data_IF_787066846097
#
_entry.id   IF_787066846097
#
_cell.length_a   1.000
_cell.length_b   1.000
_cell.length_c   1.000
_cell.angle_alpha   90.00
_cell.angle_beta   90.00
_cell.angle_gamma   90.00
#
_symmetry.space_group_name_H-M   'P 1'
#
loop_
_entity.id
_entity.type
_entity.pdbx_description
1 polymer ?
#
# COMPACT_ATOMS: atom_id res chain seq x y z
N UNK A 1 -29.30 6.27 -14.61
CA UNK A 1 -28.46 7.37 -13.52
C UNK A 1 -27.12 7.03 -12.88
N UNK A 2 -26.13 7.61 -13.30
CA UNK A 2 -24.75 7.29 -12.82
C UNK A 2 -24.68 7.66 -11.44
N UNK A 3 -23.86 6.90 -10.83
CA UNK A 3 -24.01 6.69 -8.93
C UNK A 3 -22.76 7.69 -8.90
N UNK A 4 -21.88 8.25 -9.96
CA UNK A 4 -20.79 9.21 -9.52
C UNK A 4 -21.75 10.96 -9.75
N UNK A 5 -22.61 10.68 -10.74
CA UNK A 5 -23.59 12.43 -10.59
C UNK A 5 -24.44 12.37 -9.49
N UNK A 6 -25.20 11.00 -9.14
CA UNK A 6 -25.66 11.30 -7.56
C UNK A 6 -25.17 11.40 -6.73
N UNK A 7 -23.91 10.83 -6.12
CA UNK A 7 -23.49 11.15 -5.02
C UNK A 7 -22.57 12.50 -5.33
N UNK A 8 -22.40 12.98 -6.24
CA UNK A 8 -21.94 14.85 -6.56
C UNK A 8 -23.04 15.68 -6.04
N UNK A 9 -24.74 15.34 -6.68
CA UNK A 9 -25.74 15.94 -6.52
C UNK A 9 -25.87 16.13 -4.74
N UNK A 10 -25.58 14.47 -4.26
CA UNK A 10 -25.86 14.68 -2.82
C UNK A 10 -24.88 14.87 -1.04
N UNK A 11 -23.75 15.22 -2.31
CA UNK A 11 -22.78 15.17 -1.73
C UNK A 11 -23.15 16.76 -0.61
N UNK A 12 -23.15 17.69 -1.33
CA UNK A 12 -23.76 19.01 -0.77
C UNK A 12 -24.54 19.32 0.64
N UNK A 13 -25.34 18.30 0.97
CA UNK A 13 -26.03 18.51 1.93
C UNK A 13 -25.97 17.59 3.47
N UNK A 14 -24.34 17.19 3.40
CA UNK A 14 -23.70 16.08 4.60
C UNK A 14 -22.44 16.54 4.31
N UNK A 15 -21.60 17.27 3.38
CA UNK A 15 -20.46 17.83 3.56
C UNK A 15 -20.14 18.32 4.77
N UNK A 16 -20.42 19.34 4.74
CA UNK A 16 -20.57 20.35 5.97
C UNK A 16 -20.47 19.35 7.81
N UNK A 17 -21.47 18.86 7.57
CA UNK A 17 -21.07 18.08 9.32
C UNK A 17 -20.41 17.17 9.29
N UNK A 18 -20.05 16.25 7.77
CA UNK A 18 -19.24 15.13 8.06
C UNK A 18 -18.04 15.63 7.56
N UNK A 19 -17.32 17.19 7.10
CA UNK A 19 -15.85 17.51 7.12
C UNK A 19 -15.71 18.00 8.99
N UNK A 20 -16.92 18.68 9.53
CA UNK A 20 -17.08 19.61 10.63
C UNK A 20 -16.55 18.07 11.58
N UNK A 21 -17.25 16.47 11.32
CA UNK A 21 -17.21 15.72 12.55
C UNK A 21 -15.55 15.23 11.71
N UNK A 22 -15.13 15.25 10.77
CA UNK A 22 -13.58 14.81 10.75
C UNK A 22 -12.67 15.65 10.98
N UNK A 23 -12.72 17.03 11.20
CA UNK A 23 -11.98 17.83 12.08
C UNK A 23 -11.55 16.87 13.40
N UNK A 24 -12.98 17.43 14.27
CA UNK A 24 -12.78 17.04 15.67
C UNK A 24 -12.58 15.96 16.07
N UNK A 25 -12.65 15.32 15.27
CA UNK A 25 -12.53 13.18 15.76
C UNK A 25 -10.22 13.48 15.22
N UNK A 26 -9.98 14.46 14.49
CA UNK A 26 -8.63 15.01 13.95
C UNK A 26 -8.42 14.23 12.63
N UNK A 27 -9.39 13.13 12.26
CA UNK A 27 -10.10 11.99 10.88
C UNK A 27 -9.55 13.05 9.48
N UNK A 28 -9.39 14.30 9.59
CA UNK A 28 -9.59 14.66 8.23
C UNK A 28 -8.65 14.29 7.41
N UNK A 29 -7.45 14.29 7.67
CA UNK A 29 -5.93 14.47 6.60
C UNK A 29 -6.41 12.79 5.81
N UNK A 30 -7.20 12.00 6.62
CA UNK A 30 -7.42 10.61 5.81
C UNK A 30 -8.73 10.41 5.02
N UNK A 31 -9.52 11.50 4.86
CA UNK A 31 -10.49 11.61 4.01
C UNK A 31 -10.55 13.06 3.32
N UNK A 32 -10.03 13.25 1.86
CA UNK A 32 -10.12 13.79 1.25
C UNK A 32 -11.50 13.70 0.53
N UNK A 33 -11.66 15.01 -0.08
CA UNK A 33 -13.47 15.30 -0.19
C UNK A 33 -13.48 14.04 -1.67
N UNK A 34 -12.83 13.55 -2.65
CA UNK A 34 -12.39 12.83 -3.87
C UNK A 34 -12.81 11.34 -3.21
N UNK A 35 -12.01 11.07 -2.29
CA UNK A 35 -12.18 9.69 -1.31
C UNK A 35 -13.68 9.35 -0.71
N UNK A 36 -14.31 10.50 0.13
CA UNK A 36 -15.85 10.59 0.48
C UNK A 36 -17.05 10.20 -0.88
N UNK A 37 -16.73 11.35 -1.55
CA UNK A 37 -17.58 10.96 -2.91
C UNK A 37 -17.54 9.63 -3.98
N UNK A 38 -16.28 9.23 -3.99
CA UNK A 38 -15.81 7.80 -4.70
C UNK A 38 -16.55 6.58 -3.09
N UNK A 39 -16.65 6.80 -2.35
CA UNK A 39 -16.76 5.93 -1.25
C UNK A 39 -18.62 6.07 -1.64
N UNK A 40 -19.15 7.47 -1.66
CA UNK A 40 -20.38 7.33 -1.85
C UNK A 40 -21.14 7.25 -2.85
N UNK A 41 -20.47 7.11 -4.15
CA UNK A 41 -20.72 6.34 -5.42
C UNK A 41 -20.34 5.23 -5.41
N UNK A 42 -19.98 4.37 -4.84
CA UNK A 42 -19.95 2.89 -3.96
C UNK A 42 -20.78 2.69 -3.43
N UNK A 43 -20.99 2.95 -1.93
CA UNK A 43 -22.45 2.84 -1.62
C UNK A 43 -23.86 3.10 -2.34
N UNK A 44 -23.66 3.98 -3.51
CA UNK A 44 -25.08 4.07 -4.13
C UNK A 44 -25.42 2.67 -5.33
N UNK A 45 -23.86 2.54 -5.94
CA UNK A 45 -23.82 1.61 -7.08
C UNK A 45 -24.33 0.04 -6.69
N UNK A 46 -24.09 0.00 -5.28
CA UNK A 46 -24.46 -1.50 -4.36
C UNK A 46 -25.86 -1.44 -3.09
N UNK A 47 -26.86 -0.56 -3.85
CA UNK A 47 -28.01 -0.08 -2.69
C UNK A 47 -27.18 -0.45 -1.31
N UNK A 48 -26.75 0.48 -0.55
CA UNK A 48 -25.78 0.24 0.34
C UNK A 48 -26.58 1.56 1.43
N UNK A 49 -27.01 0.98 2.81
CA UNK A 49 -27.42 1.82 3.89
C UNK A 49 -26.84 2.90 3.81
N UNK A 50 -27.65 3.90 4.20
CA UNK A 50 -26.82 5.05 4.88
C UNK A 50 -25.47 5.20 6.06
N UNK A 51 -26.31 3.69 6.52
CA UNK A 51 -25.40 3.55 7.92
C UNK A 51 -24.32 3.07 7.58
N UNK A 52 -24.59 2.18 6.51
CA UNK A 52 -22.64 1.14 5.71
C UNK A 52 -21.85 2.44 5.53
N UNK A 53 -22.74 3.59 4.87
CA UNK A 53 -21.50 4.93 4.40
C UNK A 53 -20.85 5.26 5.41
N UNK A 54 -21.75 5.69 6.73
CA UNK A 54 -21.07 6.24 8.33
C UNK A 54 -20.21 5.29 8.43
N UNK A 55 -20.04 4.32 8.99
CA UNK A 55 -19.72 3.15 9.38
C UNK A 55 -17.92 3.26 9.08
N UNK A 56 -17.95 3.53 7.69
CA UNK A 56 -16.19 4.13 7.56
C UNK A 56 -15.57 5.03 8.10
N UNK A 57 -16.10 6.24 8.46
CA UNK A 57 -15.94 7.35 9.57
C UNK A 57 -16.14 7.47 10.90
N UNK A 58 -17.13 6.40 11.25
CA UNK A 58 -17.79 6.72 12.73
C UNK A 58 -16.88 5.34 13.15
N UNK A 59 -16.83 4.04 12.81
CA UNK A 59 -15.70 3.12 13.21
C UNK A 59 -14.20 3.17 13.26
N UNK A 60 -13.22 3.01 14.25
CA UNK A 60 -11.91 2.80 14.10
C UNK A 60 -11.68 1.73 12.64
N UNK A 61 -11.46 1.95 11.82
CA UNK A 61 -10.96 0.44 10.95
C UNK A 61 -10.08 -0.38 11.62
N UNK A 62 -9.32 -1.05 11.47
CA UNK A 62 -7.83 -1.28 11.83
C UNK A 62 -7.26 -0.65 10.97
N UNK A 63 -6.20 0.27 11.08
CA UNK A 63 -5.54 0.50 10.34
C UNK A 63 -4.19 0.40 10.38
N UNK A 64 -3.31 -0.26 10.05
CA UNK A 64 -1.81 -0.21 10.21
C UNK A 64 -1.27 1.23 10.16
N UNK A 65 -1.69 1.86 11.52
CA UNK A 65 -1.23 3.50 10.71
C UNK A 65 0.27 3.58 11.18
N UNK A 66 0.72 4.59 10.50
CA UNK A 66 2.25 4.58 10.80
C UNK A 66 2.84 5.42 12.00
N UNK A 67 3.05 4.96 13.07
CA UNK A 67 2.72 5.04 14.33
C UNK A 67 3.74 6.45 14.75
N UNK A 68 3.65 7.70 13.78
CA UNK A 68 4.51 9.18 14.01
C UNK A 68 4.62 9.51 15.37
N UNK A 69 3.89 9.59 16.02
CA UNK A 69 3.67 10.07 16.89
C UNK A 69 2.56 10.10 18.40
N UNK A 70 1.78 8.92 18.30
CA UNK A 70 0.73 8.83 19.49
C UNK A 70 1.07 7.66 20.41
N UNK A 71 2.15 6.85 20.03
CA UNK A 71 2.37 5.47 21.06
C UNK A 71 3.77 6.10 21.28
N UNK A 72 4.24 6.36 22.74
CA UNK A 72 5.47 5.71 23.36
C UNK A 72 5.82 4.49 22.56
N UNK A 73 7.64 4.59 23.06
CA UNK A 73 8.40 3.20 22.60
C UNK A 73 7.74 2.56 23.18
N UNK A 74 7.09 1.56 22.17
CA UNK A 74 6.46 -0.05 22.61
C UNK A 74 7.65 -0.90 22.62
N UNK A 75 7.17 -1.45 23.96
CA UNK A 75 8.45 -2.81 24.37
C UNK A 75 8.01 -3.48 23.58
N UNK A 76 9.08 -4.19 22.46
CA UNK A 76 8.92 -5.57 22.35
C UNK A 76 9.82 -6.44 22.91
N UNK A 77 9.41 -7.66 22.93
CA UNK A 77 10.25 -8.79 23.39
C UNK A 77 11.00 -9.64 22.30
N UNK A 78 12.09 -9.89 22.31
CA UNK A 78 12.43 -10.67 21.28
C UNK A 78 12.79 -11.89 22.05
N UNK A 79 12.27 -13.09 20.72
CA UNK A 79 11.92 -14.66 20.88
C UNK A 79 12.97 -15.16 20.26
N UNK A 80 14.06 -15.49 19.81
CA UNK A 80 14.84 -16.02 18.84
C UNK A 80 15.81 -17.62 19.25
N UNK A 81 15.81 -18.76 18.71
CA UNK A 81 16.38 -19.59 18.76
C UNK A 81 18.12 -19.21 18.84
N UNK A 82 18.33 -18.35 17.84
CA UNK A 82 19.74 -18.01 17.73
C UNK A 82 20.29 -17.47 18.69
N UNK A 83 21.50 -16.64 18.71
CA UNK A 83 22.05 -16.04 19.59
C UNK A 83 21.85 -14.34 19.25
N UNK A 84 21.09 -13.98 20.40
CA UNK A 84 21.06 -11.98 19.61
C UNK A 84 21.44 -11.39 19.55
N UNK A 85 22.89 -11.73 19.67
CA UNK A 85 23.89 -10.90 19.03
C UNK A 85 24.41 -10.64 18.15
N UNK A 86 24.41 -11.82 16.96
CA UNK A 86 24.74 -12.12 15.67
C UNK A 86 23.94 -11.23 15.08
N UNK A 87 24.45 -10.88 13.57
CA UNK A 87 23.80 -10.15 12.52
C UNK A 87 22.66 -11.03 11.96
N UNK A 88 21.68 -10.18 11.32
CA UNK A 88 20.21 -11.08 10.60
C UNK A 88 20.83 -11.68 9.81
N UNK A 89 20.57 -13.18 9.59
CA UNK A 89 21.21 -13.91 7.98
C UNK A 89 19.70 -14.34 7.41
N UNK A 90 19.77 -14.87 5.98
CA UNK A 90 18.82 -15.31 5.01
C UNK A 90 17.78 -16.27 6.36
N UNK A 91 17.12 -16.34 6.06
CA UNK A 91 16.02 -17.31 6.68
C UNK A 91 15.77 -17.39 8.20
N UNK A 92 16.45 -16.84 8.79
CA UNK A 92 16.16 -16.43 10.29
C UNK A 92 14.58 -16.17 10.55
N UNK A 93 14.46 -17.45 11.59
CA UNK A 93 12.68 -16.94 12.01
C UNK A 93 12.90 -16.74 14.04
N UNK A 94 12.55 -15.24 14.30
CA UNK A 94 12.33 -15.08 15.25
C UNK A 94 10.83 -14.95 15.46
N UNK A 95 10.46 -14.54 16.92
CA UNK A 95 8.99 -13.61 17.62
C UNK A 95 9.45 -12.63 18.28
N UNK A 96 8.06 -11.74 17.53
CA UNK A 96 8.06 -10.39 18.41
C UNK A 96 6.98 -10.30 19.18
N UNK A 97 7.15 -10.49 20.52
CA UNK A 97 5.79 -10.14 21.52
C UNK A 97 6.06 -8.62 22.24
N UNK A 98 4.73 -8.79 21.84
CA UNK A 98 3.99 -7.38 23.36
C UNK A 98 2.98 -8.25 24.22
N UNK A 99 2.83 -7.44 24.78
CA UNK A 99 1.97 -8.16 25.92
C UNK A 99 0.21 -8.43 24.62
N UNK A 100 -0.28 -7.56 23.90
CA UNK A 100 -1.32 -7.75 23.16
C UNK A 100 -1.39 -8.30 21.91
N UNK A 101 0.15 -8.04 21.47
CA UNK A 101 0.11 -9.46 20.01
C UNK A 101 1.33 -9.82 20.15
N UNK A 102 1.51 -11.29 19.29
CA UNK A 102 2.80 -11.40 18.96
C UNK A 102 3.09 -11.69 17.36
N UNK A 103 4.04 -11.55 16.65
CA UNK A 103 4.07 -11.76 15.55
C UNK A 103 5.62 -12.72 15.43
N UNK A 104 5.34 -13.75 13.83
CA UNK A 104 6.33 -14.64 13.74
C UNK A 104 7.26 -13.85 12.10
N UNK A 105 8.32 -13.51 12.77
CA UNK A 105 8.90 -13.01 11.21
C UNK A 105 10.45 -14.23 10.94
N UNK A 106 10.40 -13.60 9.32
CA UNK A 106 11.20 -14.74 8.80
C UNK A 106 11.80 -13.54 8.14
N UNK A 107 13.61 -13.64 7.67
CA UNK A 107 14.36 -12.78 7.47
C UNK A 107 14.31 -13.42 5.97
N UNK A 108 14.02 -12.38 5.13
CA UNK A 108 14.43 -12.77 3.42
C UNK A 108 15.29 -11.83 2.97
N UNK A 109 16.95 -12.04 2.36
CA UNK A 109 16.97 -11.16 1.58
C UNK A 109 17.01 -10.89 0.37
N UNK A 110 16.07 -9.92 -0.12
CA UNK A 110 16.07 -9.34 -1.29
C UNK A 110 17.40 -8.97 -2.25
N UNK A 111 17.22 -9.79 -3.59
CA UNK A 111 17.93 -9.59 -4.29
C UNK A 111 18.69 -7.76 -4.76
N UNK A 112 19.49 -7.62 -4.66
CA UNK A 112 19.84 -5.69 -4.98
C UNK A 112 20.44 -5.98 -6.10
N UNK A 113 19.50 -5.53 -7.22
CA UNK A 113 20.22 -5.53 -8.49
C UNK A 113 20.87 -4.29 -8.77
N UNK A 114 22.01 -4.28 -9.55
CA UNK A 114 22.92 -2.83 -9.91
C UNK A 114 22.77 -3.18 -11.16
N UNK A 115 22.29 -2.52 -11.98
CA UNK A 115 21.67 -2.49 -13.68
C UNK A 115 22.59 -1.00 -13.95
N UNK A 116 23.72 -1.51 -14.90
CA UNK A 116 24.69 -0.34 -15.58
C UNK A 116 23.70 -0.50 -17.34
N UNK A 117 23.80 0.50 -17.65
CA UNK A 117 23.88 0.78 -19.20
C UNK A 117 25.42 0.96 -20.08
N UNK A 118 26.07 -0.25 -20.52
CA UNK A 118 26.86 -0.27 -21.64
C UNK A 118 26.81 0.27 -22.48
N UNK A 119 27.62 1.12 -23.61
CA UNK A 119 27.26 1.86 -24.82
C UNK A 119 27.22 0.70 -25.76
N UNK A 120 26.12 0.30 -26.64
CA UNK A 120 26.61 -0.71 -27.32
C UNK A 120 26.95 -0.38 -29.00
N UNK A 121 28.33 -0.67 -29.18
CA UNK A 121 29.14 -0.47 -30.31
C UNK A 121 28.34 -1.64 -31.48
N UNK A 122 27.76 -0.62 -32.50
CA UNK A 122 27.03 -0.59 -33.17
C UNK A 122 27.74 -0.99 -35.10
N UNK A 123 29.29 -0.55 -34.85
CA UNK A 123 30.51 -1.27 -35.72
C UNK A 123 30.91 -2.70 -35.55
N UNK A 124 30.88 -2.99 -34.16
CA UNK A 124 31.41 -4.40 -33.79
C UNK A 124 30.18 -5.54 -33.62
N UNK A 125 29.08 -5.05 -33.73
CA UNK A 125 28.04 -5.91 -33.33
C UNK A 125 26.94 -5.83 -34.38
N UNK A 126 27.83 -5.84 -35.50
CA UNK A 126 26.09 -5.59 -36.88
C UNK A 126 25.68 -7.31 -37.11
N UNK A 127 24.71 -7.38 -37.35
CA UNK A 127 24.19 -8.78 -38.01
C UNK A 127 24.49 -8.90 -39.60
N UNK A 128 25.68 -9.61 -39.61
CA UNK A 128 25.53 -9.46 -41.30
C UNK A 128 25.04 -10.78 -41.92
N UNK A 129 24.20 -10.58 -42.54
CA UNK A 129 23.50 -11.55 -43.46
C UNK A 129 24.48 -12.08 -44.29
N UNK A 130 25.30 -13.26 -44.34
CA UNK A 130 26.15 -13.66 -45.57
C UNK A 130 25.18 -14.21 -46.68
N UNK A 131 24.31 -13.98 -47.51
CA UNK A 131 23.76 -14.60 -48.60
C UNK A 131 25.06 -15.52 -49.35
N UNK A 132 25.28 -16.67 -48.88
CA UNK A 132 26.12 -17.59 -50.23
C UNK A 132 25.62 -17.79 -51.37
N UNK A 133 25.24 -17.13 -51.97
CA UNK A 133 24.84 -17.64 -53.42
C UNK A 133 25.41 -18.74 -54.63
N UNK A 134 25.43 -20.04 -53.45
CA UNK A 134 25.11 -21.25 -54.16
C UNK A 134 24.57 -21.85 -55.22
N UNK A 135 23.85 -20.85 -56.06
CA UNK A 135 23.47 -20.99 -57.26
C UNK A 135 23.62 -20.47 -58.44
N UNK A 136 24.31 -20.90 -59.26
CA UNK A 136 25.15 -20.37 -60.75
C UNK A 136 24.21 -20.88 -61.51
N UNK A 137 23.34 -19.87 -62.03
CA UNK A 137 22.27 -19.61 -63.00
C UNK A 137 20.63 -20.53 -62.78
#
# INVERSE_FOLDING_TARGET
>A
MDPEETAQSLFPSFARPLQKYLRTVKQHHRHNMDAILKHLAHCLTFDMSPKAFLERYLNDQPCIEYTGASVGPQSWSLVCEEQVTSGLSNSTVFQLKTEVLSLVVTVNNIPHFVVDEDEFDFENNKFVLKLNSETSV
#
